data_IF_917623117903
#
_entry.id   IF_917623117903
#
_cell.length_a   1.000
_cell.length_b   1.000
_cell.length_c   1.000
_cell.angle_alpha   90.00
_cell.angle_beta   90.00
_cell.angle_gamma   90.00
#
_symmetry.space_group_name_H-M   'P 1'
#
loop_
_entity.id
_entity.type
_entity.pdbx_description
1 polymer ?
#
# COMPACT_ATOMS: atom_id res chain seq x y z
N UNK A 1 -28.57 -62.92 38.77
CA UNK A 1 -27.66 -62.35 38.63
C UNK A 1 -27.20 -61.96 37.07
N UNK A 2 -27.70 -62.61 36.27
CA UNK A 2 -27.76 -62.25 34.82
C UNK A 2 -27.95 -60.51 34.12
N UNK A 3 -29.54 -60.62 35.02
CA UNK A 3 -30.09 -59.05 34.99
C UNK A 3 -28.82 -57.78 35.33
N UNK A 4 -27.86 -58.44 36.25
CA UNK A 4 -27.49 -57.46 36.86
C UNK A 4 -25.51 -57.02 36.33
N UNK A 5 -25.51 -58.24 35.83
CA UNK A 5 -24.21 -57.96 35.17
C UNK A 5 -25.13 -57.43 33.80
N UNK A 6 -25.91 -57.50 32.96
CA UNK A 6 -26.20 -56.98 31.87
C UNK A 6 -26.31 -55.00 32.14
N UNK A 7 -27.01 -54.79 33.25
CA UNK A 7 -27.09 -53.62 33.63
C UNK A 7 -25.93 -52.72 33.94
N UNK A 8 -24.93 -53.41 34.40
CA UNK A 8 -23.61 -52.89 34.56
C UNK A 8 -23.09 -52.73 33.56
N UNK A 9 -22.51 -53.74 32.25
CA UNK A 9 -22.01 -53.11 31.08
C UNK A 9 -23.06 -52.29 30.35
N UNK A 10 -24.31 -51.67 30.39
CA UNK A 10 -24.89 -50.59 29.64
C UNK A 10 -24.84 -49.43 30.88
N UNK A 11 -24.43 -49.44 31.49
CA UNK A 11 -23.68 -48.33 32.32
C UNK A 11 -22.63 -48.06 32.16
N UNK A 12 -21.42 -48.99 32.14
CA UNK A 12 -19.80 -48.91 31.46
C UNK A 12 -19.49 -48.30 30.02
N UNK A 13 -20.71 -48.95 29.36
CA UNK A 13 -21.20 -48.15 27.78
C UNK A 13 -21.20 -46.96 28.03
N UNK A 14 -22.56 -46.92 28.37
CA UNK A 14 -23.09 -45.67 28.35
C UNK A 14 -21.99 -44.62 28.80
N UNK A 15 -21.09 -44.87 30.07
CA UNK A 15 -20.09 -43.75 30.41
C UNK A 15 -18.96 -43.84 29.36
N UNK A 16 -18.25 -44.73 28.55
CA UNK A 16 -17.38 -44.85 27.65
C UNK A 16 -17.79 -43.99 26.55
N UNK A 17 -19.05 -43.91 26.01
CA UNK A 17 -19.74 -43.31 24.99
C UNK A 17 -20.17 -41.68 25.21
N UNK A 18 -19.95 -41.10 26.44
CA UNK A 18 -19.92 -39.67 27.26
C UNK A 18 -18.54 -39.20 27.43
N UNK A 19 -17.21 -40.39 27.34
CA UNK A 19 -16.01 -39.87 27.25
C UNK A 19 -15.50 -39.11 25.86
N UNK A 20 -16.03 -39.53 24.27
CA UNK A 20 -15.58 -38.63 23.23
C UNK A 20 -15.78 -37.38 22.91
N UNK A 21 -14.89 -36.52 24.15
CA UNK A 21 -14.55 -35.76 23.64
C UNK A 21 -14.43 -35.32 22.03
N UNK A 22 -15.76 -34.49 21.30
CA UNK A 22 -15.33 -34.02 20.00
C UNK A 22 -14.43 -32.80 20.43
N UNK A 23 -13.24 -33.30 19.88
CA UNK A 23 -12.01 -32.36 19.92
C UNK A 23 -12.73 -30.77 19.08
N UNK A 24 -13.15 -30.29 18.54
CA UNK A 24 -13.32 -29.43 18.37
C UNK A 24 -12.48 -28.47 17.65
N UNK A 25 -12.19 -28.65 16.28
CA UNK A 25 -11.08 -28.21 15.72
C UNK A 25 -10.66 -26.14 16.56
N UNK A 26 -9.96 -26.14 17.72
CA UNK A 26 -9.89 -24.89 18.17
C UNK A 26 -9.34 -23.41 16.75
N UNK A 27 -10.51 -22.58 16.80
CA UNK A 27 -10.41 -21.69 15.61
C UNK A 27 -9.36 -21.11 15.95
N UNK A 28 -8.66 -20.01 15.16
CA UNK A 28 -7.38 -19.16 14.75
C UNK A 28 -8.25 -17.99 15.21
N UNK A 29 -8.17 -17.21 16.49
CA UNK A 29 -8.87 -15.89 16.19
C UNK A 29 -7.53 -14.90 16.10
N UNK A 30 -8.43 -13.67 15.12
CA UNK A 30 -7.94 -12.86 14.15
C UNK A 30 -8.68 -11.50 15.01
N UNK A 31 -8.00 -10.72 15.91
CA UNK A 31 -8.34 -9.53 16.37
C UNK A 31 -8.28 -8.66 15.46
N UNK A 32 -9.49 -7.50 15.05
CA UNK A 32 -9.27 -6.41 14.18
C UNK A 32 -9.30 -5.18 15.26
N UNK A 33 -8.57 -4.38 15.23
CA UNK A 33 -8.05 -2.85 15.78
C UNK A 33 -8.55 -1.76 14.81
N UNK A 34 -9.77 -1.56 14.58
CA UNK A 34 -10.03 -0.51 13.72
C UNK A 34 -11.11 0.48 14.37
N UNK A 35 -11.09 1.73 13.84
CA UNK A 35 -11.46 3.04 14.33
C UNK A 35 -13.37 2.62 13.63
N UNK A 36 -14.41 2.07 13.96
CA UNK A 36 -15.15 1.88 13.97
C UNK A 36 -16.17 2.86 14.36
N UNK A 37 -16.29 3.97 14.82
CA UNK A 37 -16.92 5.22 15.20
C UNK A 37 -16.01 6.14 14.86
N UNK A 38 -16.79 7.93 14.88
CA UNK A 38 -15.99 8.56 14.80
C UNK A 38 -15.66 9.33 13.36
N UNK A 39 -14.76 10.26 13.33
CA UNK A 39 -14.29 10.76 11.97
C UNK A 39 -13.63 9.70 10.86
N UNK A 40 -12.88 8.99 11.51
CA UNK A 40 -12.35 7.80 10.52
C UNK A 40 -13.24 6.50 10.32
N UNK A 41 -14.66 6.23 10.65
CA UNK A 41 -15.34 5.08 10.86
C UNK A 41 -15.52 4.35 9.51
N UNK A 42 -15.40 5.33 8.23
CA UNK A 42 -15.60 4.79 6.99
C UNK A 42 -14.63 4.21 6.65
N UNK A 43 -13.30 4.31 6.83
CA UNK A 43 -11.91 3.66 6.90
C UNK A 43 -11.89 2.36 7.47
N UNK A 44 -12.25 2.31 8.77
CA UNK A 44 -12.79 0.82 9.39
C UNK A 44 -13.61 0.27 9.16
N UNK A 45 -14.32 0.58 8.43
CA UNK A 45 -15.61 -0.16 7.67
C UNK A 45 -15.92 -0.48 7.09
N UNK A 46 -14.57 0.16 6.16
CA UNK A 46 -14.05 -0.17 4.77
C UNK A 46 -12.88 -1.45 5.34
N UNK A 47 -12.41 -1.59 5.67
CA UNK A 47 -11.04 -2.80 6.52
C UNK A 47 -12.08 -3.70 6.92
N UNK A 48 -13.28 -4.07 7.90
CA UNK A 48 -13.82 -5.01 8.30
C UNK A 48 -14.54 -5.46 7.07
N UNK A 49 -15.44 -4.86 6.21
CA UNK A 49 -15.62 -5.35 4.88
C UNK A 49 -14.91 -6.58 4.21
N UNK A 50 -13.66 -5.62 3.95
CA UNK A 50 -12.90 -6.19 3.24
C UNK A 50 -12.11 -7.55 4.24
N UNK A 51 -11.86 -7.93 4.83
CA UNK A 51 -11.44 -8.88 5.74
C UNK A 51 -12.65 -9.96 6.32
N UNK A 52 -13.99 -9.60 6.31
CA UNK A 52 -14.71 -10.34 5.50
C UNK A 52 -15.51 -10.94 4.75
N UNK A 53 -14.96 -9.99 3.55
CA UNK A 53 -14.84 -10.80 2.40
C UNK A 53 -14.16 -11.80 2.07
N UNK A 54 -12.66 -11.40 2.19
CA UNK A 54 -11.59 -12.27 2.11
C UNK A 54 -12.13 -13.81 2.88
N UNK A 55 -12.16 -13.63 4.37
CA UNK A 55 -12.23 -14.77 4.75
C UNK A 55 -14.09 -15.63 4.50
N UNK A 56 -14.56 -14.98 4.22
CA UNK A 56 -15.85 -15.82 2.62
C UNK A 56 -15.46 -16.71 1.84
N UNK A 57 -14.14 -15.87 1.20
CA UNK A 57 -13.63 -16.46 0.24
C UNK A 57 -12.65 -17.85 0.01
N UNK A 58 -12.16 -17.80 1.55
CA UNK A 58 -11.03 -18.64 1.90
C UNK A 58 -11.63 -19.89 2.75
N UNK A 59 -12.73 -20.13 2.85
CA UNK A 59 -14.16 -21.32 3.18
C UNK A 59 -13.01 -21.50 5.19
N UNK A 60 -13.62 -20.36 5.77
CA UNK A 60 -12.65 -19.63 7.34
C UNK A 60 -13.65 -20.48 8.19
N UNK A 61 -14.20 -21.84 7.85
CA UNK A 61 -13.98 -23.08 8.96
C UNK A 61 -13.60 -22.68 10.58
N UNK A 62 -11.97 -22.58 9.50
CA UNK A 62 -10.62 -22.72 11.03
C UNK A 62 -10.47 -21.01 11.75
N UNK A 63 -11.19 -19.89 11.34
CA UNK A 63 -10.96 -18.50 11.38
C UNK A 63 -12.51 -18.01 12.42
N UNK A 64 -11.83 -17.37 13.42
CA UNK A 64 -12.59 -16.27 13.98
C UNK A 64 -12.35 -14.97 14.12
N UNK A 65 -13.38 -13.69 13.08
CA UNK A 65 -12.54 -12.36 13.52
C UNK A 65 -13.16 -11.78 14.26
N UNK A 66 -12.60 -11.21 15.72
CA UNK A 66 -12.92 -10.61 16.50
C UNK A 66 -12.89 -9.23 16.63
N UNK A 67 -13.54 -8.15 15.45
CA UNK A 67 -13.60 -7.04 15.94
C UNK A 67 -13.72 -6.14 16.81
N UNK A 68 -12.56 -4.91 17.32
CA UNK A 68 -13.08 -4.09 18.30
C UNK A 68 -12.44 -2.68 17.86
N UNK A 69 -13.40 -1.80 17.98
CA UNK A 69 -13.42 -0.27 17.86
C UNK A 69 -12.29 0.16 18.94
N UNK A 70 -10.81 0.47 18.03
CA UNK A 70 -10.25 1.44 19.08
C UNK A 70 -10.52 3.31 19.06
N UNK A 71 -11.89 3.60 18.84
CA UNK A 71 -11.92 4.90 18.55
C UNK A 71 -11.26 5.93 17.74
N UNK A 72 -10.39 5.52 17.06
CA UNK A 72 -8.72 5.99 16.78
C UNK A 72 -8.03 6.82 17.58
N UNK A 73 -8.08 6.51 18.72
CA UNK A 73 -7.75 6.47 20.23
C UNK A 73 -6.13 6.22 20.68
N UNK A 74 -4.95 6.36 20.75
CA UNK A 74 -4.05 4.95 21.70
C UNK A 74 -4.18 4.30 22.75
N UNK A 75 -5.03 5.19 23.70
CA UNK A 75 -5.42 4.23 24.84
C UNK A 75 -6.25 3.41 24.90
N UNK A 76 -7.31 3.69 24.04
CA UNK A 76 -8.56 2.99 23.91
C UNK A 76 -8.31 1.28 22.41
N UNK A 77 -7.05 1.82 22.18
CA UNK A 77 -6.38 0.88 20.99
C UNK A 77 -5.82 -0.14 21.82
N UNK A 78 -4.65 -0.10 22.49
CA UNK A 78 -4.11 -0.45 23.58
C UNK A 78 -4.91 -1.32 24.70
N UNK A 79 -6.22 -0.93 25.15
CA UNK A 79 -7.26 -1.43 26.07
C UNK A 79 -8.23 -2.73 25.18
N UNK A 80 -8.73 -2.30 23.90
CA UNK A 80 -9.20 -3.29 23.24
C UNK A 80 -7.93 -4.54 22.85
N UNK A 81 -7.03 -4.24 22.62
CA UNK A 81 -5.92 -5.20 22.19
C UNK A 81 -5.53 -6.00 23.10
N UNK A 82 -5.52 -5.28 24.40
CA UNK A 82 -5.21 -6.41 25.96
C UNK A 82 -6.52 -7.02 26.01
N UNK A 83 -7.85 -6.83 25.88
CA UNK A 83 -8.52 -7.64 26.12
C UNK A 83 -9.04 -8.65 25.23
N UNK A 84 -8.77 -8.56 23.95
CA UNK A 84 -8.50 -9.56 22.93
C UNK A 84 -7.76 -10.57 22.59
N UNK A 85 -6.34 -9.76 23.64
CA UNK A 85 -4.98 -10.71 23.91
C UNK A 85 -5.29 -11.68 25.13
N UNK A 86 -5.87 -11.41 26.38
CA UNK A 86 -6.69 -11.97 27.56
C UNK A 86 -7.09 -13.19 26.75
N UNK A 87 -8.47 -12.91 25.86
CA UNK A 87 -9.19 -14.16 25.15
C UNK A 87 -8.29 -14.59 24.67
N UNK A 88 -7.02 -14.68 24.60
CA UNK A 88 -6.00 -16.28 23.02
C UNK A 88 -5.89 -15.16 22.17
N UNK A 89 -6.31 -14.30 21.81
CA UNK A 89 -5.70 -13.29 20.27
C UNK A 89 -4.06 -13.48 20.62
N UNK A 90 -3.70 -13.83 19.30
CA UNK A 90 -2.55 -13.64 19.13
C UNK A 90 -2.01 -13.10 17.84
N UNK A 91 -2.92 -12.94 17.17
CA UNK A 91 -2.38 -12.45 15.30
C UNK A 91 -3.70 -10.88 15.70
N UNK A 92 -3.25 -9.86 15.22
CA UNK A 92 -3.78 -8.36 15.11
C UNK A 92 -3.92 -7.93 13.63
N UNK A 93 -5.05 -7.25 12.85
CA UNK A 93 -4.98 -6.94 12.38
C UNK A 93 -5.32 -5.40 12.46
N UNK A 94 -4.79 -4.25 11.91
CA UNK A 94 -4.48 -2.76 12.75
C UNK A 94 -3.70 -3.07 13.29
N UNK A 95 -3.01 -1.71 14.26
CA UNK A 95 -4.59 -0.73 13.84
C UNK A 95 -3.71 -0.02 12.84
N UNK A 96 -5.28 1.19 12.06
CA UNK A 96 -4.80 1.74 10.94
C UNK A 96 -3.58 2.58 10.40
N UNK A 97 -3.57 3.59 11.73
CA UNK A 97 -3.24 4.76 12.09
C UNK A 97 -1.83 4.66 13.09
N UNK A 98 -0.58 5.33 12.47
CA UNK A 98 0.67 5.38 13.55
C UNK A 98 0.44 5.66 15.02
N UNK A 99 -0.42 6.73 15.34
CA UNK A 99 -0.88 7.05 16.60
C UNK A 99 -0.91 6.04 17.33
N UNK A 100 -1.90 4.99 16.75
CA UNK A 100 -2.42 3.88 17.58
C UNK A 100 -1.58 3.07 18.05
N UNK A 101 -0.14 2.55 17.18
CA UNK A 101 0.91 1.52 17.83
C UNK A 101 1.12 1.55 19.08
N UNK A 102 1.12 2.96 19.91
CA UNK A 102 1.68 2.69 21.28
C UNK A 102 1.25 1.89 22.03
N UNK A 103 1.92 1.35 22.58
CA UNK A 103 2.05 0.43 24.00
C UNK A 103 1.99 -1.25 23.33
N UNK A 104 1.40 -1.30 21.84
CA UNK A 104 1.20 -2.79 21.15
C UNK A 104 2.26 -3.41 21.48
N UNK A 105 3.88 -2.65 21.56
CA UNK A 105 4.69 -4.17 21.87
C UNK A 105 4.85 -4.45 23.40
N UNK A 106 4.22 -4.19 24.23
CA UNK A 106 4.07 -5.10 25.62
C UNK A 106 3.52 -6.18 25.59
N UNK A 107 2.72 -6.63 24.56
CA UNK A 107 1.94 -7.69 24.20
C UNK A 107 3.05 -8.60 23.23
N UNK A 108 4.15 -9.23 23.82
CA UNK A 108 5.28 -9.82 23.41
C UNK A 108 4.79 -10.66 22.28
N UNK A 109 4.23 -11.79 22.51
CA UNK A 109 3.58 -12.64 21.93
C UNK A 109 2.14 -12.98 20.75
N UNK A 110 1.94 -11.30 20.51
CA UNK A 110 0.66 -11.41 19.81
C UNK A 110 2.11 -10.55 18.15
N UNK A 111 1.08 -10.87 17.12
CA UNK A 111 1.64 -9.83 16.11
C UNK A 111 0.58 -9.19 15.60
N UNK A 112 0.98 -7.68 15.54
CA UNK A 112 0.14 -6.72 14.90
C UNK A 112 0.47 -6.66 13.25
N UNK A 113 -0.30 -7.19 12.38
CA UNK A 113 -0.75 -6.40 11.21
C UNK A 113 -0.94 -4.91 11.09
N UNK A 114 -0.20 -3.61 10.78
CA UNK A 114 -0.47 -2.36 10.83
C UNK A 114 -0.38 -2.20 9.78
N UNK A 115 -1.44 -1.08 9.20
CA UNK A 115 -1.87 -0.20 7.96
C UNK A 115 -1.10 1.04 8.09
N UNK A 116 -0.18 0.46 9.02
CA UNK A 116 0.84 2.30 8.88
C UNK A 116 1.76 2.33 7.73
N UNK A 117 1.96 3.35 7.40
CA UNK A 117 3.00 3.21 6.18
C UNK A 117 4.36 3.74 7.15
N UNK A 118 4.63 3.77 8.36
CA UNK A 118 5.75 4.71 8.61
C UNK A 118 6.30 3.30 9.61
N UNK A 119 8.17 3.21 9.20
CA UNK A 119 8.63 2.34 9.14
C UNK A 119 9.54 2.56 10.49
N UNK A 120 9.19 3.44 11.64
CA UNK A 120 9.65 3.50 12.36
C UNK A 120 9.77 2.37 13.74
N UNK A 121 10.95 2.34 14.10
CA UNK A 121 11.26 0.89 14.86
C UNK A 121 9.83 1.01 15.75
N UNK A 122 9.25 -0.07 15.92
CA UNK A 122 7.97 0.19 17.21
C UNK A 122 7.89 -1.15 17.85
N UNK A 123 9.20 -1.74 17.64
CA UNK A 123 9.06 -3.47 18.45
C UNK A 123 9.01 -4.36 17.51
N UNK A 124 9.73 -6.09 17.51
CA UNK A 124 9.70 -6.53 16.87
C UNK A 124 8.45 -7.26 16.18
N UNK A 125 7.19 -7.42 17.15
CA UNK A 125 5.99 -7.85 16.56
C UNK A 125 5.40 -6.95 16.00
N UNK A 126 5.57 -6.05 15.60
CA UNK A 126 4.50 -4.73 15.12
C UNK A 126 4.86 -5.23 13.31
N UNK A 127 4.37 -5.46 12.45
CA UNK A 127 4.27 -5.50 11.06
C UNK A 127 4.04 -4.12 10.03
N UNK A 128 4.79 -3.55 9.68
CA UNK A 128 3.77 -2.63 9.08
C UNK A 128 3.71 -3.47 7.34
N UNK A 129 2.15 -3.63 7.43
CA UNK A 129 1.63 -3.96 5.90
C UNK A 129 1.41 -2.80 4.83
N UNK A 130 1.20 -1.17 5.23
CA UNK A 130 1.10 -0.02 4.95
C UNK A 130 1.98 0.21 3.31
N UNK A 131 1.28 0.48 2.19
CA UNK A 131 1.89 1.35 1.34
C UNK A 131 2.91 2.28 1.58
N UNK A 132 4.71 2.21 1.97
CA UNK A 132 5.17 3.81 1.99
C UNK A 132 5.91 3.71 0.86
N UNK A 133 6.74 5.03 0.86
CA UNK A 133 7.54 5.98 -0.28
C UNK A 133 8.64 4.75 -0.74
N UNK A 134 8.93 4.07 0.10
CA UNK A 134 10.21 2.66 -0.08
C UNK A 134 9.71 1.49 -1.06
N UNK A 135 8.79 1.00 -0.44
CA UNK A 135 8.21 0.19 -1.11
C UNK A 135 6.88 0.91 -3.00
N UNK A 136 7.01 1.58 -2.79
CA UNK A 136 6.72 2.37 -4.16
C UNK A 136 7.89 2.28 -5.03
N UNK A 137 8.84 2.48 -4.38
CA UNK A 137 10.10 2.60 -5.23
C UNK A 137 11.06 1.89 -5.56
N UNK A 138 10.94 0.66 -4.67
CA UNK A 138 11.46 -0.69 -5.16
C UNK A 138 10.21 -1.45 -6.03
N UNK A 139 9.31 -1.21 -6.35
CA UNK A 139 8.16 -1.73 -7.32
C UNK A 139 8.11 -0.66 -8.28
N UNK A 140 8.59 0.40 -8.58
CA UNK A 140 9.43 1.26 -9.81
C UNK A 140 11.09 0.77 -10.02
N UNK A 141 12.07 0.21 -9.26
CA UNK A 141 13.19 -0.15 -9.37
C UNK A 141 13.25 -1.50 -10.08
N UNK A 142 12.18 -1.99 -9.76
CA UNK A 142 11.80 -3.73 -10.65
C UNK A 142 10.93 -3.29 -12.13
N UNK A 143 10.35 -2.48 -12.15
CA UNK A 143 9.49 -1.66 -13.86
C UNK A 143 10.82 -1.41 -14.24
N UNK A 144 11.55 -0.32 -13.53
CA UNK A 144 12.72 0.37 -14.68
C UNK A 144 13.64 -1.38 -15.42
N UNK A 145 14.19 -2.11 -14.34
CA UNK A 145 14.27 -3.22 -14.80
C UNK A 145 13.57 -4.11 -15.82
N UNK A 146 12.84 -4.24 -16.09
CA UNK A 146 12.11 -5.02 -16.60
C UNK A 146 11.60 -4.33 -18.06
N UNK A 147 11.58 -2.74 -18.32
CA UNK A 147 11.82 -2.19 -19.62
C UNK A 147 12.66 -1.63 -19.90
N UNK A 148 14.02 -1.60 -19.24
CA UNK A 148 15.33 -1.71 -19.66
C UNK A 148 15.51 0.00 -19.90
N UNK A 149 14.81 0.93 -18.20
CA UNK A 149 14.90 2.06 -18.45
C UNK A 149 16.26 2.23 -17.71
N UNK A 150 16.71 3.76 -18.29
CA UNK A 150 18.35 3.78 -17.74
C UNK A 150 18.39 4.98 -17.55
N UNK A 151 17.40 5.98 -17.56
CA UNK A 151 17.53 7.51 -17.69
C UNK A 151 16.56 8.61 -17.12
N UNK A 152 15.72 7.91 -15.89
CA UNK A 152 14.85 8.24 -14.92
C UNK A 152 15.03 9.56 -14.79
N UNK A 153 14.19 10.72 -14.73
CA UNK A 153 14.00 11.78 -13.80
C UNK A 153 12.87 11.65 -12.78
N UNK A 154 13.57 11.99 -11.41
CA UNK A 154 12.48 11.83 -10.57
C UNK A 154 12.02 13.79 -10.06
N UNK A 155 10.84 13.83 -9.53
CA UNK A 155 10.13 14.88 -9.47
C UNK A 155 9.13 14.89 -7.63
N UNK A 156 10.00 15.71 -7.02
CA UNK A 156 9.98 15.34 -5.90
C UNK A 156 9.50 16.66 -4.82
N UNK A 157 8.27 16.64 -4.27
CA UNK A 157 7.51 17.79 -4.23
C UNK A 157 8.37 18.57 -2.72
N UNK A 158 8.41 20.20 -2.95
CA UNK A 158 9.57 20.62 -1.73
C UNK A 158 8.31 20.54 -0.67
N UNK A 159 7.71 19.46 0.15
CA UNK A 159 6.67 19.57 1.25
C UNK A 159 7.22 18.69 2.85
N UNK A 160 6.35 18.00 3.28
CA UNK A 160 7.04 17.67 4.65
C UNK A 160 7.51 16.01 4.01
N UNK A 161 7.03 15.33 2.94
CA UNK A 161 7.59 13.92 2.56
C UNK A 161 8.36 14.16 1.47
N UNK A 162 9.41 15.09 1.29
CA UNK A 162 10.73 15.12 0.84
C UNK A 162 11.85 14.48 1.70
N UNK A 163 11.92 14.69 2.69
CA UNK A 163 13.24 13.45 3.63
C UNK A 163 12.83 12.19 3.22
N UNK A 164 11.54 11.48 3.27
CA UNK A 164 11.00 10.42 3.42
C UNK A 164 11.08 9.52 1.90
N UNK A 165 11.20 10.69 1.09
CA UNK A 165 11.06 10.00 -0.66
C UNK A 165 12.61 10.40 -0.89
N UNK A 166 13.28 10.85 -0.45
CA UNK A 166 14.75 11.23 -0.90
C UNK A 166 15.54 9.80 0.19
N UNK A 167 14.95 9.90 1.33
CA UNK A 167 15.50 8.52 1.92
C UNK A 167 15.56 6.89 0.99
N UNK A 168 14.34 6.88 0.64
CA UNK A 168 13.63 5.96 -0.11
C UNK A 168 14.17 5.27 -1.32
N UNK A 169 14.68 6.80 -2.16
CA UNK A 169 15.59 6.51 -3.24
C UNK A 169 16.81 6.40 -2.92
N UNK A 170 17.61 6.68 -2.22
CA UNK A 170 18.90 6.70 -1.44
C UNK A 170 18.86 5.18 -1.05
N UNK A 171 17.65 4.32 -0.97
CA UNK A 171 18.11 2.97 -0.16
C UNK A 171 17.31 2.08 -1.59
N UNK A 172 17.10 2.83 -2.63
CA UNK A 172 17.06 1.54 -4.31
C UNK A 172 18.18 1.87 -4.97
N UNK A 173 17.82 1.09 -5.69
CA UNK A 173 18.88 0.97 -6.79
C UNK A 173 18.59 1.91 -8.29
N UNK A 174 17.24 2.45 -8.08
CA UNK A 174 16.46 3.58 -9.03
C UNK A 174 17.88 4.12 -10.11
N UNK A 175 18.02 3.94 -11.00
CA UNK A 175 18.71 4.31 -12.07
C UNK A 175 18.13 5.90 -12.62
N UNK A 176 18.40 7.07 -11.42
CA UNK A 176 18.18 8.09 -11.59
C UNK A 176 19.39 8.77 -12.46
N UNK A 177 19.15 9.59 -13.70
CA UNK A 177 19.29 10.43 -14.28
C UNK A 177 19.34 11.81 -13.30
N UNK A 178 18.32 12.48 -13.09
CA UNK A 178 18.39 13.69 -11.94
C UNK A 178 17.43 13.84 -11.04
N UNK A 179 17.20 14.15 -10.56
CA UNK A 179 16.14 14.76 -8.97
C UNK A 179 16.13 16.35 -9.37
N UNK A 180 14.51 16.69 -9.34
CA UNK A 180 13.75 18.23 -9.33
C UNK A 180 13.10 17.76 -8.49
N UNK A 181 13.07 19.35 -7.37
CA UNK A 181 12.17 19.36 -6.34
C UNK A 181 11.05 20.00 -7.54
N UNK A 182 10.13 20.55 -6.32
CA UNK A 182 8.46 21.19 -7.27
C UNK A 182 7.85 21.56 -6.29
N UNK A 183 6.97 23.05 -5.85
CA UNK A 183 6.31 23.56 -5.86
C UNK A 183 5.20 22.99 -5.60
N UNK A 184 4.18 22.31 -4.66
CA UNK A 184 2.80 22.26 -4.82
C UNK A 184 1.77 22.79 -5.55
N UNK A 185 2.30 24.30 -6.35
CA UNK A 185 1.66 25.12 -7.25
C UNK A 185 1.39 24.26 -8.90
N UNK A 186 0.48 23.91 -9.30
CA UNK A 186 0.27 23.44 -10.79
C UNK A 186 0.61 24.07 -11.43
N UNK A 187 0.75 25.73 -11.72
CA UNK A 187 0.89 26.61 -12.03
C UNK A 187 2.86 26.43 -12.34
N UNK A 188 3.45 26.51 -11.45
CA UNK A 188 4.41 26.10 -11.38
C UNK A 188 5.10 25.17 -11.73
N UNK A 189 4.39 23.88 -11.31
CA UNK A 189 4.99 22.97 -11.79
C UNK A 189 5.02 22.47 -12.90
N UNK A 190 3.80 23.13 -13.91
CA UNK A 190 3.79 23.15 -15.44
C UNK A 190 4.59 23.59 -15.75
N UNK A 191 5.64 24.64 -15.66
CA UNK A 191 6.69 25.95 -16.05
C UNK A 191 7.42 24.97 -15.81
N UNK A 192 7.91 23.90 -14.88
CA UNK A 192 8.93 23.40 -14.07
C UNK A 192 9.02 22.28 -15.42
N UNK A 193 8.46 21.37 -15.52
CA UNK A 193 7.84 20.52 -16.52
C UNK A 193 8.70 20.85 -17.95
N UNK A 194 8.07 22.32 -18.59
CA UNK A 194 8.33 22.65 -19.69
C UNK A 194 9.58 23.01 -19.85
N UNK A 195 10.53 23.20 -18.65
CA UNK A 195 11.79 23.56 -19.06
C UNK A 195 12.54 22.62 -18.68
N UNK A 196 12.22 21.48 -17.83
CA UNK A 196 12.83 20.00 -17.94
C UNK A 196 13.28 19.61 -19.25
N UNK A 197 11.94 19.95 -20.08
CA UNK A 197 11.68 19.29 -21.32
C UNK A 197 12.14 19.44 -22.12
N UNK A 198 12.53 20.87 -21.76
CA UNK A 198 13.04 22.16 -23.52
C UNK A 198 11.81 22.27 -24.36
N UNK A 199 10.67 22.04 -23.45
CA UNK A 199 9.37 21.97 -24.49
C UNK A 199 9.38 23.60 -25.39
N UNK A 200 9.46 24.88 -25.40
CA UNK A 200 9.54 25.97 -25.85
C UNK A 200 10.82 25.47 -27.40
N UNK A 201 11.58 25.73 -27.19
CA UNK A 201 12.52 25.05 -28.02
C UNK A 201 12.17 23.76 -28.93
N UNK A 202 11.37 23.08 -28.13
CA UNK A 202 10.83 21.56 -29.14
C UNK A 202 9.83 21.83 -29.80
N UNK A 203 9.15 23.11 -29.96
CA UNK A 203 8.05 23.63 -30.23
C UNK A 203 8.62 24.59 -30.87
N UNK A 204 9.67 25.03 -31.00
CA UNK A 204 10.37 26.01 -32.47
C UNK A 204 11.10 25.09 -33.17
N UNK A 205 11.55 24.26 -33.06
CA UNK A 205 12.47 23.02 -33.73
C UNK A 205 11.09 22.52 -34.78
N UNK A 206 9.70 22.67 -34.18
CA UNK A 206 8.94 22.15 -34.89
C UNK A 206 8.13 23.12 -35.89
N UNK A 207 7.93 24.62 -35.85
CA UNK A 207 8.18 25.35 -36.34
C UNK A 207 8.49 25.39 -37.92
N UNK A 208 10.37 25.80 -37.08
CA UNK A 208 11.23 25.64 -38.28
C UNK A 208 11.63 24.47 -39.08
N UNK A 209 11.33 23.35 -38.96
CA UNK A 209 11.18 21.94 -39.75
C UNK A 209 9.80 22.12 -40.33
N UNK A 210 8.70 22.36 -39.77
CA UNK A 210 7.60 22.88 -40.78
C UNK A 210 8.05 23.96 -41.72
N UNK A 211 8.62 25.14 -41.75
CA UNK A 211 8.78 26.27 -42.84
C UNK A 211 10.07 25.74 -43.53
N UNK A 212 10.93 24.79 -43.40
CA UNK A 212 12.22 23.94 -43.91
C UNK A 212 11.38 23.11 -45.03
N UNK A 213 10.16 22.39 -44.87
CA UNK A 213 9.75 21.75 -46.17
C UNK A 213 8.67 22.46 -46.53
N UNK A 214 8.08 23.35 -46.37
CA UNK A 214 7.09 24.18 -47.17
C UNK A 214 8.05 25.29 -48.24
N UNK A 215 9.33 26.12 -47.75
CA UNK A 215 10.41 26.05 -48.38
C UNK A 215 11.40 25.26 -49.52
N UNK A 216 11.07 24.04 -48.91
CA UNK A 216 12.12 22.82 -50.18
C UNK A 216 11.18 22.41 -51.15
N UNK A 217 11.45 22.01 -51.94
CA UNK A 217 11.05 20.91 -53.51
C UNK A 217 10.79 19.43 -52.57
N UNK A 218 10.54 19.37 -51.98
CA UNK A 218 10.37 18.25 -51.60
C UNK A 218 8.81 17.51 -51.72
N UNK A 219 8.82 16.13 -52.39
CA UNK A 219 8.07 15.41 -53.40
C UNK A 219 7.02 14.75 -51.77
N UNK A 220 5.86 15.19 -52.27
CA UNK A 220 4.93 14.94 -51.05
C UNK A 220 5.01 15.62 -49.70
N UNK A 221 5.07 17.10 -49.95
CA UNK A 221 5.76 18.28 -49.05
C UNK A 221 4.47 18.56 -48.59
N UNK A 222 2.94 18.24 -48.81
CA UNK A 222 1.83 18.86 -47.73
C UNK A 222 1.33 17.64 -47.08
N UNK A 223 1.86 16.62 -47.36
CA UNK A 223 1.62 15.01 -46.53
C UNK A 223 3.04 15.23 -45.82
N UNK A 224 3.78 15.76 -45.78
CA UNK A 224 5.03 15.73 -44.70
C UNK A 224 5.03 17.08 -43.51
N UNK A 225 4.28 18.05 -44.05
CA UNK A 225 3.98 18.81 -43.17
C UNK A 225 2.17 18.37 -42.21
N UNK A 226 1.11 18.04 -43.09
CA UNK A 226 0.35 17.18 -42.21
C UNK A 226 0.73 16.22 -40.98
N UNK A 227 1.77 15.52 -41.33
CA UNK A 227 2.19 14.90 -40.47
C UNK A 227 2.87 15.81 -39.01
N UNK A 228 3.94 16.74 -39.62
CA UNK A 228 4.42 17.71 -38.48
C UNK A 228 3.63 18.22 -37.68
N UNK A 229 2.57 19.09 -38.36
CA UNK A 229 1.14 19.97 -37.70
C UNK A 229 0.32 18.97 -36.44
N UNK A 230 0.54 17.30 -36.97
CA UNK A 230 0.27 16.49 -35.62
C UNK A 230 0.73 16.49 -34.58
N UNK A 231 2.08 17.20 -34.38
CA UNK A 231 2.99 17.04 -33.43
C UNK A 231 2.83 18.19 -32.63
N UNK A 232 2.98 18.07 -31.18
CA UNK A 232 3.16 19.30 -30.01
C UNK A 232 4.55 19.72 -30.58
N UNK A 233 5.55 19.25 -30.38
CA UNK A 233 6.68 19.32 -30.45
C UNK A 233 7.35 18.62 -31.55
N UNK A 234 9.06 19.39 -31.76
CA UNK A 234 9.59 18.12 -32.67
C UNK A 234 11.26 17.98 -31.70
N UNK A 235 11.77 16.63 -31.75
CA UNK A 235 12.86 16.25 -30.80
C UNK A 235 12.50 14.92 -29.72
N UNK A 236 13.54 14.55 -29.43
CA UNK A 236 13.18 13.63 -28.05
C UNK A 236 13.83 14.55 -26.83
N UNK A 237 13.29 13.96 -25.34
CA UNK A 237 13.68 14.46 -24.55
C UNK A 237 14.50 13.96 -23.93
N UNK A 238 15.67 14.09 -22.98
CA UNK A 238 16.68 13.58 -22.82
C UNK A 238 17.14 12.43 -21.59
N UNK A 239 15.58 11.88 -21.38
CA UNK A 239 15.37 10.71 -20.60
C UNK A 239 14.42 9.82 -20.84
N UNK A 240 14.27 8.95 -20.16
CA UNK A 240 13.14 7.52 -20.79
C UNK A 240 11.96 7.53 -20.12
N UNK A 241 12.48 7.84 -18.85
CA UNK A 241 11.11 7.94 -17.91
C UNK A 241 11.14 9.04 -16.89
N UNK A 242 9.98 8.83 -16.43
CA UNK A 242 9.71 10.32 -15.37
C UNK A 242 8.79 9.73 -13.99
N UNK A 243 9.38 9.77 -12.56
CA UNK A 243 8.64 9.71 -11.48
C UNK A 243 8.39 10.72 -11.24
N UNK A 244 7.21 10.76 -10.94
CA UNK A 244 6.32 12.35 -10.32
C UNK A 244 5.74 11.49 -8.68
N UNK A 245 6.32 11.92 -7.45
CA UNK A 245 5.76 11.87 -6.34
C UNK A 245 4.77 13.06 -6.00
N UNK A 246 3.52 12.45 -5.79
CA UNK A 246 2.50 13.55 -5.35
C UNK A 246 1.44 13.01 -4.43
N UNK A 247 0.90 13.87 -3.39
CA UNK A 247 0.45 13.56 -2.28
C UNK A 247 -1.08 14.30 -2.42
N UNK A 248 -1.98 13.81 -2.42
CA UNK A 248 -3.80 14.80 -2.34
C UNK A 248 -3.74 15.12 -3.77
N UNK A 249 -3.52 16.56 -3.23
CA UNK A 249 -4.46 17.41 -4.76
C UNK A 249 -3.33 17.70 -5.67
N UNK A 250 -2.14 17.15 -5.68
CA UNK A 250 -1.11 17.92 -6.56
C UNK A 250 -1.21 17.06 -7.72
#
# INVERSE_FOLDING_TARGET
>A
MKNKINFLISILTFLIISSISTSASEKIKIGLLLPLSGENKNIGTSVLRSVSMAVNKIDSSKLEILPKNNFDNPEQNYIAAKELYDNGVRIFIGPIFEKNIKNLSKLNDAIFLSFTNKLEKKGNNIISVGVNALSQLEAIEKFQKIEGLDKTICLIPEDRFRDEIEKGLSSTNIKLKKKYFYESDPTLLTKRIEKITKYDRRKQNLADEIRRVEESDEFNKEKIIENLEKKDTLGKVNFDSIVISAFDET
#
